data_IF_221025332780
#
_entry.id   IF_221025332780
#
_cell.length_a   1.000
_cell.length_b   1.000
_cell.length_c   1.000
_cell.angle_alpha   90.00
_cell.angle_beta   90.00
_cell.angle_gamma   90.00
#
_symmetry.space_group_name_H-M   'P 1'
#
loop_
_entity.id
_entity.type
_entity.pdbx_description
1 polymer ?
#
# COMPACT_ATOMS: atom_id res chain seq x y z
N UNK A 1 -116.68 10.89 13.03
CA UNK A 1 -117.43 11.32 12.43
C UNK A 1 -118.20 12.31 13.97
N UNK A 2 -118.32 13.29 13.18
CA UNK A 2 -119.15 14.54 13.83
C UNK A 2 -118.68 15.54 14.62
N UNK A 3 -118.48 16.74 13.95
CA UNK A 3 -117.78 17.94 14.76
C UNK A 3 -118.84 18.59 15.68
N UNK A 4 -118.00 19.31 16.76
CA UNK A 4 -118.59 20.64 17.47
C UNK A 4 -117.30 21.59 17.37
N UNK A 5 -117.58 22.63 16.92
CA UNK A 5 -116.72 23.84 16.83
C UNK A 5 -115.85 24.82 18.01
N UNK A 6 -115.12 25.37 17.43
CA UNK A 6 -113.88 26.33 18.38
C UNK A 6 -114.48 27.86 17.86
N UNK A 7 -113.98 27.90 18.97
CA UNK A 7 -114.34 29.80 19.45
C UNK A 7 -113.66 30.77 18.51
N UNK A 8 -114.08 32.22 18.55
CA UNK A 8 -113.37 33.04 18.53
C UNK A 8 -112.77 33.34 19.58
N UNK A 9 -111.13 34.00 19.92
CA UNK A 9 -110.89 34.71 20.51
C UNK A 9 -110.64 36.64 20.44
N UNK A 10 -111.60 37.50 21.23
CA UNK A 10 -110.78 38.65 20.74
C UNK A 10 -109.48 39.35 21.75
N UNK A 11 -108.59 39.27 21.59
CA UNK A 11 -107.15 39.82 22.14
C UNK A 11 -107.79 41.52 22.72
N UNK A 12 -107.38 41.37 24.46
CA UNK A 12 -106.79 42.93 24.62
C UNK A 12 -106.19 43.85 24.41
N UNK A 13 -106.42 44.75 23.73
CA UNK A 13 -105.47 45.52 23.45
C UNK A 13 -105.39 46.96 24.54
N UNK A 14 -103.95 47.10 25.38
CA UNK A 14 -104.29 48.29 25.90
C UNK A 14 -104.54 49.73 26.01
N UNK A 15 -105.29 50.12 27.25
CA UNK A 15 -104.73 51.73 27.15
C UNK A 15 -104.36 51.91 28.70
N UNK A 16 -103.65 52.37 28.99
CA UNK A 16 -102.87 53.60 29.16
C UNK A 16 -104.08 54.86 30.26
N UNK A 17 -103.42 55.10 31.77
CA UNK A 17 -103.13 56.36 32.62
C UNK A 17 -104.54 56.39 33.10
N UNK A 18 -104.81 56.58 33.97
CA UNK A 18 -104.51 57.34 35.37
C UNK A 18 -103.68 57.55 36.77
N UNK A 19 -102.87 58.04 36.72
CA UNK A 19 -102.72 59.49 37.37
C UNK A 19 -103.85 59.77 38.21
N UNK A 20 -103.72 58.62 39.30
CA UNK A 20 -103.94 59.23 40.54
C UNK A 20 -103.30 58.57 41.63
N UNK A 21 -102.43 57.56 41.22
CA UNK A 21 -100.85 57.55 41.99
C UNK A 21 -99.55 58.08 42.27
N UNK A 22 -99.65 59.09 41.28
CA UNK A 22 -98.59 59.82 41.51
C UNK A 22 -98.70 61.42 42.16
N UNK A 23 -99.83 61.60 42.43
CA UNK A 23 -100.35 62.90 43.26
C UNK A 23 -100.40 62.40 44.61
N UNK A 24 -100.45 61.60 45.31
CA UNK A 24 -100.57 61.37 46.51
C UNK A 24 -98.64 60.74 47.00
N UNK A 25 -98.04 60.31 46.22
CA UNK A 25 -96.55 60.21 46.78
C UNK A 25 -95.93 61.28 46.94
N UNK A 26 -96.13 62.27 45.99
CA UNK A 26 -95.28 63.68 45.86
C UNK A 26 -95.49 64.36 46.94
N UNK A 27 -96.62 64.14 47.60
CA UNK A 27 -97.08 65.27 48.95
C UNK A 27 -96.92 65.09 50.31
N UNK A 28 -96.50 63.56 50.26
CA UNK A 28 -96.24 62.75 51.96
C UNK A 28 -94.37 63.02 51.54
N UNK A 29 -93.34 63.39 50.75
CA UNK A 29 -92.34 63.21 51.44
C UNK A 29 -91.52 64.75 51.27
N UNK A 30 -92.84 66.04 51.06
CA UNK A 30 -91.97 67.02 50.64
C UNK A 30 -92.01 67.63 52.09
N UNK A 31 -92.74 67.76 53.36
CA UNK A 31 -92.98 67.58 54.50
C UNK A 31 -91.58 67.04 56.03
N UNK A 32 -91.02 66.67 55.17
CA UNK A 32 -89.84 66.45 56.01
C UNK A 32 -88.57 66.49 55.50
N UNK A 33 -87.80 67.79 54.78
CA UNK A 33 -86.86 68.18 54.38
C UNK A 33 -86.70 69.10 55.13
N UNK A 34 -85.69 69.04 56.10
CA UNK A 34 -85.28 70.71 56.77
C UNK A 34 -84.38 71.46 55.97
N UNK A 35 -84.37 72.50 55.63
CA UNK A 35 -83.63 73.06 54.67
C UNK A 35 -82.09 73.26 54.89
N UNK A 36 -81.98 73.40 56.66
CA UNK A 36 -81.00 72.81 57.18
C UNK A 36 -80.25 71.67 56.65
N UNK A 37 -80.80 70.79 56.49
CA UNK A 37 -80.00 69.59 56.29
C UNK A 37 -80.50 69.19 54.61
N UNK A 38 -80.56 69.84 53.60
CA UNK A 38 -80.52 69.54 52.41
C UNK A 38 -79.07 70.47 52.10
N UNK A 39 -79.34 71.72 52.59
CA UNK A 39 -78.25 72.44 52.41
C UNK A 39 -76.64 71.68 53.01
N UNK A 40 -76.78 71.09 54.52
CA UNK A 40 -75.87 70.18 54.82
C UNK A 40 -75.48 69.09 53.71
N UNK A 41 -76.96 67.96 52.91
CA UNK A 41 -76.49 67.03 52.33
C UNK A 41 -75.95 67.71 50.87
N UNK A 42 -76.17 68.78 50.48
CA UNK A 42 -75.70 69.87 49.18
C UNK A 42 -73.62 69.92 49.23
N UNK A 43 -73.68 70.89 51.06
CA UNK A 43 -72.49 71.12 51.11
C UNK A 43 -71.30 69.75 51.62
N UNK A 44 -72.12 68.63 52.17
CA UNK A 44 -71.30 67.27 52.33
C UNK A 44 -70.97 66.37 51.58
N UNK A 45 -71.81 66.43 50.14
CA UNK A 45 -71.48 65.92 48.79
C UNK A 45 -70.49 66.77 48.67
N UNK A 46 -70.47 68.52 47.95
CA UNK A 46 -69.60 69.18 47.46
C UNK A 46 -68.82 69.76 48.76
N UNK A 47 -68.46 69.22 49.82
CA UNK A 47 -67.31 68.65 50.60
C UNK A 47 -66.48 67.18 50.60
N UNK A 48 -67.17 66.67 49.56
CA UNK A 48 -66.52 65.11 49.52
C UNK A 48 -66.24 65.34 48.13
N UNK A 49 -66.26 65.88 47.52
CA UNK A 49 -66.43 66.22 45.83
C UNK A 49 -65.17 67.48 46.04
N UNK A 50 -64.93 68.44 46.71
CA UNK A 50 -64.25 69.28 47.00
C UNK A 50 -62.66 68.64 47.27
N UNK A 51 -61.78 69.49 46.42
CA UNK A 51 -60.15 68.38 46.44
C UNK A 51 -60.24 67.30 45.38
N UNK A 52 -61.34 66.63 45.31
CA UNK A 52 -61.14 65.72 43.91
C UNK A 52 -60.46 66.37 42.60
N UNK A 53 -61.26 67.63 42.30
CA UNK A 53 -60.45 67.98 41.11
C UNK A 53 -59.12 68.66 40.73
N UNK A 54 -59.02 69.49 41.96
CA UNK A 54 -57.23 69.40 42.37
C UNK A 54 -56.57 68.55 42.44
N UNK A 55 -57.06 67.23 43.20
CA UNK A 55 -55.87 65.86 42.69
C UNK A 55 -56.11 65.34 41.90
N UNK A 56 -56.91 65.20 40.70
CA UNK A 56 -57.28 64.90 39.31
C UNK A 56 -56.69 66.06 38.46
N UNK A 57 -56.49 67.50 38.54
CA UNK A 57 -55.83 67.90 37.78
C UNK A 57 -54.23 67.73 37.98
N UNK A 58 -54.07 67.27 39.72
CA UNK A 58 -52.39 67.47 40.06
C UNK A 58 -52.12 65.86 39.43
N UNK A 59 -53.46 65.20 39.53
CA UNK A 59 -52.67 63.49 38.49
C UNK A 59 -52.77 63.72 36.80
N UNK A 60 -53.30 64.76 36.30
CA UNK A 60 -52.79 64.99 35.29
C UNK A 60 -51.85 65.30 35.18
N UNK A 61 -51.38 66.79 35.63
CA UNK A 61 -50.25 67.73 35.64
C UNK A 61 -48.59 66.39 35.90
N UNK A 62 -49.09 65.66 36.99
CA UNK A 62 -48.01 64.58 36.82
C UNK A 62 -47.66 63.58 35.87
N UNK A 63 -49.14 62.99 35.47
CA UNK A 63 -49.13 62.38 34.14
C UNK A 63 -48.25 62.85 32.95
N UNK A 64 -48.44 64.21 33.39
CA UNK A 64 -47.71 65.12 31.66
C UNK A 64 -46.20 65.32 31.93
N UNK A 65 -45.89 65.82 33.51
CA UNK A 65 -44.51 65.53 33.77
C UNK A 65 -43.66 64.60 33.89
N UNK A 66 -44.41 63.29 33.89
CA UNK A 66 -43.81 61.77 33.72
C UNK A 66 -43.62 61.48 31.86
N UNK A 67 -44.62 61.93 31.31
CA UNK A 67 -44.48 61.92 29.94
C UNK A 67 -43.72 62.25 29.32
N UNK A 68 -43.05 64.00 29.48
CA UNK A 68 -42.06 64.58 29.13
C UNK A 68 -40.61 64.19 29.67
N UNK A 69 -40.79 63.37 30.96
CA UNK A 69 -39.27 62.83 30.96
C UNK A 69 -39.18 61.11 30.43
N UNK A 70 -40.40 60.76 29.58
CA UNK A 70 -40.12 59.01 29.59
C UNK A 70 -40.70 59.32 28.00
N UNK A 71 -40.98 60.37 26.85
CA UNK A 71 -40.93 60.76 25.97
C UNK A 71 -39.50 60.84 25.19
N UNK A 72 -38.48 61.50 25.83
CA UNK A 72 -37.35 61.71 25.38
C UNK A 72 -36.88 60.30 25.35
N UNK A 73 -36.63 59.13 26.55
CA UNK A 73 -36.43 57.91 26.41
C UNK A 73 -36.60 57.23 25.66
N UNK A 74 -38.02 56.79 24.94
CA UNK A 74 -38.25 56.28 24.41
C UNK A 74 -37.35 56.00 23.02
N UNK A 75 -36.70 56.88 22.59
CA UNK A 75 -35.92 56.01 21.37
C UNK A 75 -34.75 55.56 21.52
N UNK A 76 -34.38 55.55 22.80
CA UNK A 76 -32.93 54.62 23.42
C UNK A 76 -34.10 53.47 23.76
N UNK A 77 -34.71 52.97 24.53
CA UNK A 77 -35.67 52.13 25.07
C UNK A 77 -35.90 50.86 23.39
N UNK A 78 -35.95 51.68 22.52
CA UNK A 78 -36.25 51.08 21.06
C UNK A 78 -35.28 50.27 20.45
N UNK A 79 -34.07 51.21 21.05
CA UNK A 79 -32.59 50.97 20.28
C UNK A 79 -32.35 49.52 21.30
N UNK A 80 -32.40 49.96 22.82
CA UNK A 80 -32.27 48.45 23.27
C UNK A 80 -33.24 47.34 23.17
N UNK A 81 -34.39 47.48 22.78
CA UNK A 81 -35.18 46.38 22.71
C UNK A 81 -34.38 45.79 20.97
N UNK A 82 -33.87 46.81 20.02
CA UNK A 82 -33.66 46.25 18.79
C UNK A 82 -32.38 45.54 19.30
N UNK A 83 -31.01 46.25 20.09
CA UNK A 83 -29.91 45.79 20.83
C UNK A 83 -29.96 44.26 21.17
N UNK A 84 -31.06 44.13 22.13
CA UNK A 84 -31.53 42.62 22.77
C UNK A 84 -32.07 41.48 21.68
N UNK A 85 -32.63 42.44 20.46
CA UNK A 85 -32.89 40.96 19.69
C UNK A 85 -32.43 40.76 18.64
N UNK A 86 -30.81 41.71 18.39
CA UNK A 86 -30.19 41.47 17.38
C UNK A 86 -29.06 40.46 18.07
N UNK A 87 -28.70 40.55 19.78
CA UNK A 87 -27.84 40.03 20.45
C UNK A 87 -28.78 38.35 20.63
N UNK A 88 -29.81 38.25 20.81
CA UNK A 88 -30.85 36.83 20.38
C UNK A 88 -30.50 36.49 19.23
N UNK A 89 -30.88 37.16 18.06
CA UNK A 89 -30.06 36.48 17.03
C UNK A 89 -28.80 36.03 16.86
N UNK A 90 -27.97 36.78 17.34
CA UNK A 90 -26.40 36.48 17.21
C UNK A 90 -26.31 34.63 18.02
N UNK A 91 -26.86 35.01 18.94
CA UNK A 91 -26.64 33.36 19.71
C UNK A 91 -27.91 32.69 19.19
N UNK A 92 -28.83 32.70 18.84
CA UNK A 92 -29.70 31.85 18.10
C UNK A 92 -28.87 31.40 16.49
N UNK A 93 -28.43 32.00 16.11
CA UNK A 93 -27.29 31.84 14.62
C UNK A 93 -26.17 31.14 15.30
N UNK A 94 -25.41 31.50 16.16
CA UNK A 94 -24.13 30.79 16.96
C UNK A 94 -24.64 29.03 17.27
N UNK A 95 -26.05 28.87 18.18
CA UNK A 95 -25.89 27.55 18.61
C UNK A 95 -26.44 26.69 17.87
N UNK A 96 -27.02 26.32 16.57
CA UNK A 96 -26.91 24.85 15.63
C UNK A 96 -25.17 24.62 15.49
N UNK A 97 -24.49 25.86 15.30
CA UNK A 97 -23.19 25.37 15.12
C UNK A 97 -22.40 24.34 16.18
N UNK A 98 -22.37 24.89 17.20
CA UNK A 98 -22.04 24.40 18.64
C UNK A 98 -22.48 23.10 18.68
N UNK A 99 -23.78 22.85 18.72
CA UNK A 99 -24.77 21.36 19.02
C UNK A 99 -24.61 20.37 17.78
N UNK A 100 -24.33 20.83 16.69
CA UNK A 100 -23.41 19.81 15.56
C UNK A 100 -22.35 19.45 15.72
N UNK A 101 -21.10 20.50 16.17
CA UNK A 101 -19.93 20.01 16.80
C UNK A 101 -19.78 19.11 18.31
N UNK A 102 -20.74 19.15 19.25
CA UNK A 102 -20.65 18.20 19.90
C UNK A 102 -21.50 16.87 19.85
N UNK A 103 -22.49 17.08 18.92
CA UNK A 103 -22.72 15.61 17.91
C UNK A 103 -21.85 15.06 17.29
N UNK A 104 -21.14 15.35 16.41
CA UNK A 104 -20.27 14.91 15.20
C UNK A 104 -18.82 14.59 16.92
N UNK A 105 -18.24 15.30 17.78
CA UNK A 105 -17.77 14.96 18.79
C UNK A 105 -18.06 13.73 19.53
N UNK A 106 -19.27 13.39 19.59
CA UNK A 106 -19.80 12.52 20.74
C UNK A 106 -20.00 11.20 19.59
N UNK A 107 -20.48 10.88 18.40
CA UNK A 107 -20.41 10.29 17.10
C UNK A 107 -19.09 9.43 17.26
N UNK A 108 -18.10 10.57 16.89
CA UNK A 108 -16.33 10.33 16.99
C UNK A 108 -16.23 9.65 18.08
N UNK A 109 -16.77 10.24 19.65
CA UNK A 109 -16.31 9.29 20.28
C UNK A 109 -16.56 8.23 20.51
N UNK A 110 -17.67 7.75 20.53
CA UNK A 110 -18.36 6.40 20.35
C UNK A 110 -17.81 6.00 19.40
N UNK A 111 -17.71 5.63 17.61
CA UNK A 111 -16.93 5.43 17.44
C UNK A 111 -15.18 4.68 17.70
N UNK A 112 -14.90 5.74 18.11
CA UNK A 112 -13.41 5.54 18.86
C UNK A 112 -13.38 4.32 19.91
N UNK A 113 -14.64 4.30 20.65
CA UNK A 113 -14.45 3.81 21.87
C UNK A 113 -15.13 2.20 21.01
N UNK A 114 -15.82 2.21 20.16
CA UNK A 114 -16.57 1.48 19.63
C UNK A 114 -15.19 0.00 19.35
N UNK A 115 -14.40 1.02 18.44
CA UNK A 115 -13.26 0.70 17.62
C UNK A 115 -11.96 0.31 18.24
N UNK A 116 -12.15 0.80 19.92
CA UNK A 116 -11.16 0.68 20.58
C UNK A 116 -10.01 -0.61 20.38
N UNK A 117 -11.05 -1.93 20.81
CA UNK A 117 -10.15 -3.43 20.95
C UNK A 117 -9.50 -3.30 19.57
N UNK A 118 -10.09 -3.26 18.04
CA UNK A 118 -9.99 -3.44 17.33
C UNK A 118 -8.09 -2.71 16.29
N UNK A 119 -8.40 -1.09 17.09
CA UNK A 119 -6.82 -0.33 17.26
C UNK A 119 -6.07 -1.00 18.23
N UNK A 120 -5.95 -1.87 19.34
CA UNK A 120 -5.20 -2.06 20.23
C UNK A 120 -4.85 -3.31 20.02
N UNK A 121 -5.47 -3.96 18.88
CA UNK A 121 -5.23 -5.09 17.65
C UNK A 121 -4.44 -5.06 17.10
N UNK A 122 -4.60 -3.99 16.10
CA UNK A 122 -4.00 -3.25 14.85
C UNK A 122 -2.29 -2.65 15.67
N UNK A 123 -2.78 -1.88 17.07
CA UNK A 123 -0.99 -1.72 17.49
C UNK A 123 -0.22 -2.66 17.99
N UNK A 124 -1.00 -3.85 18.81
CA UNK A 124 -0.24 -4.64 18.99
C UNK A 124 0.13 -6.16 17.71
N UNK A 125 -0.25 -5.77 16.82
CA UNK A 125 -0.04 -6.58 15.94
C UNK A 125 0.93 -5.96 15.59
N UNK A 126 1.01 -4.39 15.08
CA UNK A 126 2.42 -4.23 14.10
C UNK A 126 3.68 -3.86 15.24
N UNK A 127 3.43 -3.77 16.44
CA UNK A 127 4.62 -3.79 17.28
C UNK A 127 4.80 -5.38 17.20
N UNK A 128 3.86 -6.61 17.25
CA UNK A 128 4.98 -7.71 17.20
C UNK A 128 5.58 -8.11 15.77
N UNK A 129 5.08 -7.48 14.75
CA UNK A 129 5.54 -7.81 13.36
C UNK A 129 6.88 -6.78 13.59
N UNK A 130 6.75 -5.58 14.11
CA UNK A 130 8.05 -5.16 14.41
C UNK A 130 9.12 -5.55 15.40
N UNK A 131 8.97 -6.42 16.08
CA UNK A 131 9.93 -7.10 16.88
C UNK A 131 10.22 -8.40 16.36
N UNK A 132 9.24 -9.09 15.20
CA UNK A 132 9.85 -10.10 15.03
C UNK A 132 10.95 -10.29 13.76
N UNK A 133 10.39 -8.71 13.18
CA UNK A 133 10.88 -8.40 11.42
C UNK A 133 12.67 -7.76 12.32
N UNK A 134 12.85 -7.32 13.63
CA UNK A 134 13.83 -6.58 14.19
C UNK A 134 14.81 -8.27 14.47
N UNK A 135 14.01 -9.13 14.69
CA UNK A 135 14.65 -10.26 15.49
C UNK A 135 15.25 -10.95 13.92
N UNK A 136 14.47 -11.38 13.21
CA UNK A 136 14.80 -11.87 11.99
C UNK A 136 15.84 -10.97 11.64
N UNK A 137 16.54 -10.10 11.40
CA UNK A 137 17.53 -8.84 11.26
C UNK A 137 18.56 -9.09 12.05
N UNK A 138 18.06 -9.22 13.43
CA UNK A 138 19.71 -9.15 14.33
C UNK A 138 19.92 -10.81 14.18
N UNK A 139 19.17 -12.14 14.14
CA UNK A 139 19.63 -13.46 13.62
C UNK A 139 20.14 -13.06 12.31
N UNK A 140 19.43 -13.08 11.59
CA UNK A 140 19.85 -13.23 9.88
C UNK A 140 21.66 -12.16 9.19
N UNK A 141 21.29 -10.67 9.86
CA UNK A 141 21.71 -9.95 9.94
C UNK A 141 23.52 -10.15 9.27
N UNK A 142 23.95 -11.23 10.41
CA UNK A 142 25.78 -11.39 10.76
C UNK A 142 25.95 -12.60 9.48
N UNK A 143 24.65 -13.28 9.07
CA UNK A 143 25.04 -14.37 7.94
C UNK A 143 24.92 -13.80 6.49
N UNK A 144 24.58 -13.17 6.32
CA UNK A 144 24.41 -12.39 5.55
C UNK A 144 25.26 -11.07 4.91
N UNK A 145 25.76 -10.18 5.85
CA UNK A 145 27.11 -9.74 5.85
C UNK A 145 28.15 -10.77 5.35
N UNK A 146 28.31 -11.51 6.37
CA UNK A 146 29.40 -13.36 6.27
C UNK A 146 29.49 -13.46 4.62
N UNK A 147 28.26 -14.20 3.98
CA UNK A 147 28.12 -14.29 2.85
C UNK A 147 28.29 -13.46 1.82
N UNK A 148 27.95 -11.82 2.22
CA UNK A 148 28.26 -10.68 1.22
C UNK A 148 29.75 -10.61 1.70
N UNK A 149 30.20 -10.74 2.94
CA UNK A 149 31.65 -10.96 2.72
C UNK A 149 32.87 -12.05 1.83
N UNK A 150 31.99 -13.32 2.20
CA UNK A 150 32.48 -14.73 1.46
C UNK A 150 32.65 -14.38 -0.07
N UNK A 151 31.90 -13.82 -0.39
CA UNK A 151 31.25 -13.64 -1.77
C UNK A 151 32.64 -12.86 -2.47
N UNK A 152 32.98 -11.72 -1.66
CA UNK A 152 34.46 -10.77 -2.24
C UNK A 152 35.32 -11.52 -2.67
N UNK A 153 36.01 -12.26 -2.25
CA UNK A 153 37.40 -13.27 -3.18
C UNK A 153 36.95 -13.63 -4.58
N UNK A 154 35.73 -14.48 -4.71
CA UNK A 154 35.04 -15.18 -5.35
C UNK A 154 34.72 -13.75 -6.28
N UNK A 155 34.00 -12.53 -6.32
CA UNK A 155 33.79 -11.76 -7.45
C UNK A 155 35.34 -10.87 -7.70
N UNK A 156 35.95 -10.88 -7.20
CA UNK A 156 37.40 -10.18 -7.06
C UNK A 156 38.68 -11.28 -8.51
N UNK A 157 38.46 -12.48 -8.20
CA UNK A 157 38.45 -13.60 -8.67
C UNK A 157 37.88 -13.35 -10.80
N UNK A 158 36.60 -13.39 -10.29
CA UNK A 158 35.70 -13.44 -11.72
C UNK A 158 36.08 -12.03 -12.41
N UNK A 159 36.32 -10.56 -11.42
CA UNK A 159 36.53 -9.78 -12.22
C UNK A 159 38.27 -9.69 -13.13
N UNK A 160 38.97 -10.35 -12.08
CA UNK A 160 40.32 -10.42 -12.69
C UNK A 160 39.94 -11.22 -14.09
N UNK A 161 39.64 -12.47 -14.57
CA UNK A 161 39.36 -13.37 -15.06
C UNK A 161 38.08 -13.12 -16.33
N UNK A 162 37.65 -11.52 -16.09
CA UNK A 162 36.23 -11.68 -16.45
C UNK A 162 36.36 -11.20 -18.22
N UNK A 163 37.61 -10.59 -18.47
CA UNK A 163 37.85 -10.75 -20.19
C UNK A 163 37.94 -11.92 -20.44
N UNK A 164 37.94 -13.23 -19.93
CA UNK A 164 38.13 -14.49 -20.60
C UNK A 164 36.64 -15.07 -21.27
N UNK A 165 35.95 -14.71 -20.61
CA UNK A 165 34.36 -15.25 -20.81
C UNK A 165 34.08 -14.01 -21.92
N UNK A 166 33.99 -12.83 -22.23
CA UNK A 166 33.82 -12.07 -23.07
C UNK A 166 34.89 -12.69 -24.69
N UNK A 167 36.18 -12.99 -24.43
CA UNK A 167 36.84 -13.40 -25.52
C UNK A 167 36.66 -14.55 -25.80
N UNK A 168 36.09 -15.67 -25.04
CA UNK A 168 35.70 -16.75 -25.57
C UNK A 168 34.80 -16.86 -26.57
N UNK A 169 33.79 -15.72 -25.62
CA UNK A 169 32.61 -15.75 -26.81
C UNK A 169 32.98 -15.29 -28.44
N UNK A 170 33.32 -14.25 -27.91
CA UNK A 170 33.85 -13.23 -29.27
C UNK A 170 34.96 -14.08 -30.06
N UNK A 171 35.93 -15.27 -29.65
CA UNK A 171 36.57 -16.20 -30.74
C UNK A 171 35.43 -17.04 -31.07
N UNK A 172 34.62 -17.60 -30.34
CA UNK A 172 33.36 -18.52 -30.91
C UNK A 172 32.79 -18.03 -31.98
N UNK A 173 32.43 -16.94 -32.09
CA UNK A 173 31.91 -15.93 -33.15
C UNK A 173 32.87 -16.09 -34.25
N UNK A 174 33.75 -15.64 -34.08
CA UNK A 174 34.83 -15.62 -34.91
C UNK A 174 35.27 -16.66 -35.91
N UNK A 175 35.28 -17.89 -35.16
CA UNK A 175 36.04 -19.23 -35.78
C UNK A 175 34.58 -19.81 -36.27
N UNK A 176 33.73 -19.57 -35.58
CA UNK A 176 32.18 -20.23 -36.25
C UNK A 176 31.93 -20.58 -37.74
N UNK A 177 32.03 -18.99 -38.66
CA UNK A 177 32.27 -19.09 -39.98
C UNK A 177 33.59 -19.48 -41.02
N UNK A 178 34.37 -19.99 -39.83
CA UNK A 178 35.76 -20.58 -40.51
C UNK A 178 35.50 -21.80 -40.15
N UNK A 179 35.25 -22.18 -39.57
CA UNK A 179 35.08 -23.91 -39.18
C UNK A 179 34.01 -23.91 -40.06
N UNK A 180 33.28 -23.47 -40.40
CA UNK A 180 32.25 -23.69 -41.13
C UNK A 180 32.36 -23.64 -42.78
N UNK A 181 33.32 -23.18 -43.08
CA UNK A 181 33.43 -22.70 -44.36
C UNK A 181 34.52 -23.94 -44.77
N UNK A 182 35.62 -24.90 -43.82
CA UNK A 182 36.25 -25.71 -43.63
C UNK A 182 35.68 -27.07 -43.47
N UNK A 183 34.79 -26.60 -43.05
CA UNK A 183 33.90 -28.58 -42.25
C UNK A 183 32.38 -28.75 -43.19
N UNK A 184 32.25 -27.42 -44.33
CA UNK A 184 31.37 -27.79 -45.52
C UNK A 184 29.93 -27.24 -45.00
N UNK A 185 29.89 -26.38 -44.02
CA UNK A 185 28.93 -25.67 -43.70
C UNK A 185 27.91 -25.55 -42.41
N UNK A 186 27.42 -25.25 -41.34
CA UNK A 186 26.56 -25.07 -40.46
C UNK A 186 25.25 -24.71 -40.74
N UNK A 187 24.64 -25.22 -40.57
CA UNK A 187 22.36 -25.12 -40.86
C UNK A 187 21.76 -24.54 -39.49
N UNK A 188 23.11 -24.57 -38.58
CA UNK A 188 22.36 -24.54 -37.02
C UNK A 188 21.98 -25.12 -36.01
N UNK A 189 22.01 -26.28 -36.48
CA UNK A 189 21.50 -27.58 -35.85
C UNK A 189 22.53 -29.10 -36.04
N UNK A 190 22.83 -28.87 -37.61
CA UNK A 190 24.32 -30.00 -38.05
C UNK A 190 25.29 -29.44 -38.48
N UNK A 191 26.77 -30.27 -38.42
CA UNK A 191 27.20 -29.82 -39.38
C UNK A 191 27.41 -30.59 -40.66
N UNK A 192 27.53 -30.25 -41.51
CA UNK A 192 27.44 -30.55 -42.94
C UNK A 192 28.56 -30.87 -43.55
N UNK A 193 29.73 -32.25 -43.25
CA UNK A 193 30.95 -32.27 -43.50
C UNK A 193 30.80 -33.07 -45.37
N UNK A 194 31.44 -32.07 -46.19
CA UNK A 194 32.09 -32.82 -47.16
C UNK A 194 33.73 -33.95 -47.00
N UNK A 195 33.19 -34.96 -46.50
CA UNK A 195 34.75 -35.50 -46.32
C UNK A 195 35.01 -36.19 -47.89
N UNK A 196 35.87 -36.12 -48.44
CA UNK A 196 37.08 -36.86 -49.66
C UNK A 196 37.99 -37.98 -48.59
N UNK A 197 38.30 -38.64 -49.43
CA UNK A 197 38.92 -39.96 -49.35
C UNK A 197 40.42 -39.93 -48.77
N UNK A 198 40.85 -38.95 -49.15
CA UNK A 198 42.04 -37.91 -48.64
C UNK A 198 42.49 -37.41 -47.71
N UNK A 199 41.37 -37.60 -46.68
CA UNK A 199 41.36 -36.91 -45.15
C UNK A 199 41.34 -38.37 -44.67
N UNK A 200 42.26 -38.21 -43.02
CA UNK A 200 42.27 -39.11 -42.21
C UNK A 200 40.70 -39.52 -41.94
N UNK A 201 39.86 -38.37 -41.69
CA UNK A 201 38.57 -38.81 -41.25
C UNK A 201 37.50 -39.75 -42.62
N UNK A 202 38.58 -38.83 -43.98
CA UNK A 202 37.64 -39.96 -44.78
C UNK A 202 38.06 -41.25 -45.11
N UNK A 203 39.25 -41.66 -44.71
CA UNK A 203 39.47 -43.07 -44.14
C UNK A 203 39.01 -44.16 -43.67
N UNK A 204 38.16 -43.26 -42.53
CA UNK A 204 37.58 -43.93 -41.60
C UNK A 204 36.07 -44.01 -41.82
N UNK A 205 35.74 -42.86 -42.23
CA UNK A 205 33.85 -42.86 -42.90
C UNK A 205 33.41 -43.21 -43.92
N UNK A 206 34.32 -43.36 -45.19
CA UNK A 206 33.41 -43.63 -46.18
C UNK A 206 33.78 -45.46 -45.88
N UNK A 207 32.26 -46.25 -46.77
CA UNK A 207 32.72 -47.33 -46.37
C UNK A 207 33.82 -48.47 -47.37
N UNK A 208 33.96 -47.38 -48.54
CA UNK A 208 34.87 -48.42 -49.39
C UNK A 208 36.16 -47.91 -49.54
N UNK A 209 36.68 -46.68 -47.79
CA UNK A 209 38.16 -46.48 -47.47
C UNK A 209 38.08 -47.02 -46.45
N UNK A 210 36.91 -47.44 -45.54
CA UNK A 210 37.06 -48.32 -44.23
C UNK A 210 37.58 -49.87 -44.63
N UNK A 211 36.58 -50.24 -46.24
CA UNK A 211 36.98 -51.94 -46.43
C UNK A 211 38.32 -51.80 -46.76
N UNK A 212 39.44 -50.68 -47.14
CA UNK A 212 40.32 -51.02 -47.81
C UNK A 212 41.38 -50.16 -46.80
N UNK A 213 40.86 -49.83 -45.87
CA UNK A 213 41.76 -49.83 -44.43
C UNK A 213 41.57 -50.55 -43.66
N UNK A 214 40.87 -51.15 -43.26
CA UNK A 214 40.51 -52.90 -42.54
C UNK A 214 41.56 -53.72 -43.73
N UNK A 215 41.38 -53.83 -44.72
CA UNK A 215 42.24 -54.83 -45.53
C UNK A 215 43.20 -54.63 -45.80
N UNK A 216 44.06 -53.65 -45.20
CA UNK A 216 45.49 -53.03 -45.62
C UNK A 216 46.05 -53.17 -44.17
N UNK A 217 45.35 -53.08 -43.80
CA UNK A 217 45.24 -52.81 -41.91
C UNK A 217 45.05 -54.46 -40.95
N UNK A 218 44.64 -55.55 -41.76
CA UNK A 218 43.84 -56.61 -40.89
C UNK A 218 43.51 -56.05 -39.56
N UNK A 219 42.73 -55.59 -40.16
CA UNK A 219 41.36 -54.76 -39.01
C UNK A 219 41.86 -54.10 -38.05
N UNK A 220 43.60 -54.31 -37.72
CA UNK A 220 44.10 -53.39 -36.42
C UNK A 220 43.76 -51.75 -36.78
N UNK A 221 43.47 -51.14 -37.85
CA UNK A 221 43.09 -49.80 -37.99
C UNK A 221 42.08 -49.21 -37.36
N UNK A 222 41.05 -50.26 -37.23
CA UNK A 222 40.30 -49.23 -36.36
C UNK A 222 40.32 -49.82 -34.99
N UNK A 223 41.35 -50.55 -34.27
CA UNK A 223 41.37 -51.16 -33.09
C UNK A 223 42.44 -50.12 -32.70
N UNK A 224 43.03 -49.35 -32.78
CA UNK A 224 43.57 -48.21 -31.93
C UNK A 224 42.71 -47.17 -31.00
N UNK A 225 41.38 -47.55 -31.21
CA UNK A 225 40.52 -46.87 -30.04
C UNK A 225 39.84 -47.65 -29.23
N UNK A 226 39.85 -49.24 -29.58
CA UNK A 226 39.09 -50.37 -29.21
C UNK A 226 40.50 -51.41 -28.30
N UNK A 227 41.28 -51.16 -28.01
CA UNK A 227 42.41 -51.77 -28.23
C UNK A 227 43.43 -51.34 -26.59
N UNK A 228 43.38 -50.26 -26.77
CA UNK A 228 43.82 -48.83 -26.26
C UNK A 228 42.81 -48.63 -24.81
N UNK A 229 43.35 -48.88 -23.80
CA UNK A 229 42.46 -48.49 -22.68
C UNK A 229 42.54 -46.79 -22.89
N UNK A 230 41.88 -45.82 -22.21
CA UNK A 230 41.98 -44.49 -21.67
C UNK A 230 43.45 -44.37 -20.98
N UNK A 231 44.36 -43.57 -21.78
CA UNK A 231 45.87 -43.17 -21.64
C UNK A 231 46.14 -43.35 -19.90
N UNK A 232 45.25 -42.85 -19.27
CA UNK A 232 44.90 -42.77 -17.32
C UNK A 232 42.98 -43.39 -17.26
N UNK A 233 43.23 -44.19 -16.73
CA UNK A 233 42.20 -44.46 -15.62
C UNK A 233 41.98 -43.63 -14.35
N UNK A 234 41.04 -43.21 -14.29
CA UNK A 234 41.10 -42.45 -12.76
C UNK A 234 41.62 -43.02 -11.43
N UNK A 235 42.67 -42.86 -10.62
CA UNK A 235 42.33 -43.54 -9.79
C UNK A 235 42.26 -42.98 -8.30
N UNK A 236 41.04 -42.97 -7.18
CA UNK A 236 40.86 -42.31 -6.00
C UNK A 236 42.15 -42.98 -4.85
N UNK A 237 43.11 -42.45 -4.30
CA UNK A 237 42.82 -40.84 -3.88
C UNK A 237 44.12 -39.98 -5.23
N UNK A 238 44.57 -40.91 -5.65
CA UNK A 238 45.94 -39.85 -6.53
C UNK A 238 45.08 -39.01 -8.08
N UNK A 239 44.16 -39.33 -8.60
CA UNK A 239 43.64 -38.31 -9.28
C UNK A 239 42.38 -36.89 -9.37
N UNK A 240 42.32 -37.24 -7.21
CA UNK A 240 41.50 -36.43 -6.66
C UNK A 240 41.18 -35.20 -7.70
N UNK A 241 40.08 -34.69 -7.87
CA UNK A 241 40.47 -32.92 -8.51
C UNK A 241 41.37 -31.79 -8.12
N UNK A 242 42.55 -31.55 -8.18
CA UNK A 242 43.14 -30.30 -7.82
C UNK A 242 42.38 -29.19 -8.33
N UNK A 243 42.13 -27.98 -7.70
CA UNK A 243 42.05 -26.49 -8.27
C UNK A 243 42.82 -25.97 -8.43
N UNK A 244 44.40 -25.97 -8.92
CA UNK A 244 45.48 -25.53 -8.39
C UNK A 244 45.99 -24.68 -10.40
N UNK A 245 44.91 -24.46 -10.68
CA UNK A 245 44.87 -23.72 -12.30
C UNK A 245 46.08 -22.29 -11.29
N UNK A 246 46.76 -22.18 -12.32
CA UNK A 246 47.67 -20.64 -12.42
C UNK A 246 48.38 -20.17 -13.86
N UNK A 247 47.85 -19.26 -14.05
CA UNK A 247 48.58 -18.57 -15.35
C UNK A 247 49.97 -19.24 -15.69
N UNK A 248 50.21 -20.19 -16.57
CA UNK A 248 51.99 -20.42 -16.89
C UNK A 248 52.30 -19.01 -17.36
N UNK A 249 53.33 -19.37 -17.85
CA UNK A 249 54.59 -18.28 -18.10
C UNK A 249 54.04 -17.55 -19.42
N UNK A 250 53.70 -16.23 -19.32
CA UNK A 250 52.97 -15.33 -20.33
C UNK A 250 51.52 -15.57 -20.43
N UNK A 251 50.85 -15.79 -19.51
CA UNK A 251 49.40 -16.21 -19.22
C UNK A 251 48.52 -15.13 -18.32
N UNK A 252 48.50 -13.45 -18.76
CA UNK A 252 47.90 -12.90 -17.83
C UNK A 252 46.47 -13.35 -18.83
N UNK A 253 45.10 -12.92 -17.82
CA UNK A 253 43.84 -12.88 -18.41
C UNK A 253 43.50 -11.74 -19.68
N UNK A 254 43.23 -12.24 -20.37
CA UNK A 254 42.66 -11.15 -21.43
C UNK A 254 42.19 -12.32 -22.60
N UNK A 255 42.25 -11.10 -23.78
CA UNK A 255 42.00 -11.43 -25.33
C UNK A 255 43.36 -12.26 -25.55
N UNK A 256 43.27 -13.26 -25.99
CA UNK A 256 44.74 -13.88 -26.40
C UNK A 256 44.86 -13.50 -27.92
N UNK A 257 46.10 -12.89 -28.35
CA UNK A 257 46.63 -12.66 -29.55
C UNK A 257 46.28 -13.54 -30.64
N UNK A 258 46.65 -13.50 -31.97
CA UNK A 258 46.46 -14.68 -32.78
C UNK A 258 47.97 -15.17 -32.30
N UNK A 259 47.65 -16.40 -32.40
CA UNK A 259 49.04 -17.45 -32.80
C UNK A 259 49.74 -17.17 -33.83
N UNK A 260 50.77 -16.29 -34.11
CA UNK A 260 51.69 -16.53 -34.83
C UNK A 260 52.89 -17.10 -34.72
N UNK A 261 53.95 -17.16 -35.82
CA UNK A 261 55.21 -18.17 -35.55
C UNK A 261 56.11 -17.41 -34.76
N UNK A 262 55.93 -16.19 -34.66
CA UNK A 262 56.93 -15.05 -34.05
C UNK A 262 56.63 -15.69 -32.00
N UNK A 263 55.35 -15.76 -32.12
CA UNK A 263 54.57 -16.33 -30.30
C UNK A 263 55.19 -17.61 -30.14
N UNK A 264 56.84 -18.01 -29.82
CA UNK A 264 57.06 -19.30 -29.84
C UNK A 264 57.99 -19.15 -28.15
N UNK A 265 58.16 -20.05 -27.61
CA UNK A 265 57.04 -20.78 -26.84
C UNK A 265 55.63 -19.63 -26.82
N UNK A 266 54.55 -20.72 -27.21
CA UNK A 266 53.14 -20.27 -26.97
C UNK A 266 53.13 -20.28 -25.40
N UNK A 267 52.33 -19.10 -24.73
CA UNK A 267 51.73 -19.25 -23.28
C UNK A 267 50.96 -20.17 -23.53
N UNK A 268 51.09 -20.97 -22.28
CA UNK A 268 50.49 -22.17 -21.48
C UNK A 268 50.27 -21.85 -20.22
N UNK A 269 48.78 -22.56 -20.36
CA UNK A 269 48.41 -22.28 -18.90
C UNK A 269 48.67 -23.50 -17.91
N UNK A 270 48.99 -23.35 -17.00
CA UNK A 270 50.04 -24.66 -15.61
C UNK A 270 48.46 -25.10 -14.85
N UNK A 271 47.75 -25.69 -15.76
CA UNK A 271 46.96 -26.04 -14.88
C UNK A 271 46.92 -27.76 -14.09
N UNK A 272 47.18 -27.41 -12.79
CA UNK A 272 47.01 -28.81 -11.99
C UNK A 272 45.19 -29.20 -11.34
N UNK A 273 44.54 -29.43 -12.57
CA UNK A 273 43.17 -29.60 -12.86
C UNK A 273 43.07 -30.80 -13.26
N UNK A 274 41.96 -31.82 -12.14
CA UNK A 274 42.39 -33.56 -12.37
C UNK A 274 42.04 -33.80 -13.29
N UNK A 275 43.08 -35.20 -13.40
CA UNK A 275 43.77 -35.59 -14.81
C UNK A 275 45.11 -34.50 -15.50
N UNK A 276 45.75 -33.94 -14.62
CA UNK A 276 46.94 -34.11 -14.65
C UNK A 276 48.01 -35.23 -15.31
N UNK A 277 48.20 -34.45 -16.73
CA UNK A 277 49.15 -35.21 -17.53
C UNK A 277 50.52 -34.58 -16.66
N UNK A 278 50.77 -35.97 -16.15
CA UNK A 278 51.95 -35.86 -15.06
C UNK A 278 53.26 -35.70 -16.57
N UNK A 279 54.58 -35.00 -16.47
CA UNK A 279 55.73 -35.00 -17.59
C UNK A 279 56.02 -36.34 -17.64
N UNK A 280 55.36 -36.78 -18.63
CA UNK A 280 55.77 -38.59 -19.01
C UNK A 280 57.54 -38.02 -19.04
N UNK A 281 58.12 -38.66 -18.72
CA UNK A 281 59.44 -39.22 -19.27
C UNK A 281 59.67 -40.51 -19.49
N UNK A 282 58.52 -41.62 -19.85
CA UNK A 282 58.55 -42.90 -20.42
C UNK A 282 56.93 -43.10 -21.50
N UNK A 283 57.09 -43.76 -22.33
CA UNK A 283 55.97 -44.05 -22.84
C UNK A 283 55.30 -45.19 -22.05
N UNK A 284 53.76 -45.18 -22.45
CA UNK A 284 52.92 -46.31 -21.65
C UNK A 284 51.86 -46.55 -22.65
N UNK A 285 51.30 -47.91 -22.42
CA UNK A 285 50.49 -47.84 -23.30
C UNK A 285 49.05 -48.07 -22.15
N UNK A 286 48.18 -47.10 -23.29
CA UNK A 286 46.62 -47.53 -22.50
C UNK A 286 46.04 -48.42 -21.41
N UNK A 287 45.34 -48.55 -20.63
CA UNK A 287 44.94 -49.34 -19.79
C UNK A 287 43.39 -48.80 -19.28
N UNK A 288 43.02 -49.76 -18.88
CA UNK A 288 42.73 -51.23 -18.81
C UNK A 288 42.96 -51.62 -20.43
N UNK A 289 43.08 -52.90 -20.41
CA UNK A 289 42.95 -53.31 -21.43
C UNK A 289 42.02 -54.20 -21.75
N UNK A 290 41.26 -54.53 -22.81
CA UNK A 290 39.96 -55.24 -22.98
C UNK A 290 39.95 -56.82 -21.83
N UNK A 291 41.52 -57.06 -21.72
CA UNK A 291 41.28 -58.90 -21.14
C UNK A 291 40.80 -58.25 -19.68
N UNK A 292 41.54 -56.92 -19.03
CA UNK A 292 41.55 -56.90 -17.68
C UNK A 292 40.54 -56.74 -17.23
N UNK A 293 39.38 -56.50 -18.05
CA UNK A 293 37.89 -56.43 -18.07
C UNK A 293 37.14 -57.99 -17.39
N UNK A 294 37.86 -58.81 -18.24
CA UNK A 294 37.49 -60.40 -18.15
C UNK A 294 38.03 -60.60 -16.64
N UNK A 295 39.17 -60.95 -16.80
CA UNK A 295 40.06 -61.22 -16.11
C UNK A 295 40.26 -60.92 -14.49
N UNK A 296 40.30 -59.87 -14.62
CA UNK A 296 40.71 -58.51 -13.56
C UNK A 296 42.16 -58.17 -13.74
N UNK A 297 42.73 -57.10 -13.19
CA UNK A 297 44.26 -56.78 -14.18
C UNK A 297 45.47 -57.61 -13.76
N UNK A 298 46.22 -57.76 -14.31
CA UNK A 298 47.03 -58.56 -14.51
C UNK A 298 48.72 -57.88 -14.88
N UNK A 299 48.62 -56.49 -15.40
CA UNK A 299 50.11 -56.05 -15.58
C UNK A 299 50.02 -54.55 -14.70
N UNK A 300 50.90 -54.18 -14.13
CA UNK A 300 50.90 -53.26 -13.27
C UNK A 300 49.79 -52.76 -12.24
N UNK A 301 50.55 -51.63 -11.02
CA UNK A 301 49.31 -50.61 -10.52
C UNK A 301 48.62 -49.91 -11.06
N UNK A 302 47.27 -49.14 -11.17
CA UNK A 302 46.97 -48.04 -11.50
C UNK A 302 47.31 -46.70 -10.32
N UNK A 303 48.68 -46.52 -10.71
CA UNK A 303 49.82 -45.04 -10.04
C UNK A 303 49.78 -44.20 -10.84
N UNK A 304 50.15 -43.09 -10.45
CA UNK A 304 51.23 -41.98 -11.34
C UNK A 304 52.53 -41.79 -11.18
N UNK A 305 52.89 -42.72 -9.79
CA UNK A 305 54.17 -42.93 -9.40
C UNK A 305 54.62 -44.40 -9.34
N UNK A 306 55.88 -44.81 -9.99
CA UNK A 306 56.75 -46.24 -10.25
C UNK A 306 56.57 -46.66 -8.89
#
# INVERSE_FOLDING_TARGET
>A
LGDVYKRPVIDARSVTTEINTLFQTITSIAEKVDPVKLNLTLSAAAQSLAGLGEKFGQSVTNANALLDDVNPQMPQARKDIQGLAALGDTYANASPDLFDFLNNAVITSRTINAQQKDLDQALLSAAGFGNTGAELFNKGGPYLARGAADLVPTAQLLDTYSSEIYCTLHNYHDIVPITGASEGGFNGYSLNMDTEVTSGLGLIANPLSLAAVAALTLGLGAQAGLIGGAPNPYTYPENLPRVNARGGPGGAPGCWQPITRDLWPAPELVMDSGNSLAPYNHLDTGSPYAIEYVWGRQVGDNTINP
#
